data_IF_907020102529
#
_entry.id   IF_907020102529
#
_cell.length_a   1.000
_cell.length_b   1.000
_cell.length_c   1.000
_cell.angle_alpha   90.00
_cell.angle_beta   90.00
_cell.angle_gamma   90.00
#
_symmetry.space_group_name_H-M   'P 1'
#
loop_
_entity.id
_entity.type
_entity.pdbx_description
1 polymer ?
#
# COMPACT_ATOMS: atom_id res chain seq x y z
N UNK A 1 6.71 -2.39 -4.84
CA UNK A 1 6.40 -2.13 -6.37
C UNK A 1 6.97 -0.87 -6.26
N UNK A 2 8.04 -1.41 -7.88
CA UNK A 2 8.47 -0.03 -8.09
C UNK A 2 7.80 0.94 -8.66
N UNK A 3 8.21 2.45 -8.12
CA UNK A 3 7.63 3.73 -8.65
C UNK A 3 6.38 3.69 -8.16
N UNK A 4 6.43 3.19 -6.60
CA UNK A 4 5.28 3.43 -5.82
C UNK A 4 6.01 4.90 -4.93
N UNK A 5 4.34 5.87 -4.71
CA UNK A 5 5.08 7.34 -3.71
C UNK A 5 4.07 7.12 -2.64
N UNK A 6 4.65 6.95 -1.57
CA UNK A 6 4.32 7.42 -0.38
C UNK A 6 4.23 8.50 0.62
N UNK A 7 2.86 8.82 0.95
CA UNK A 7 2.47 9.97 1.63
C UNK A 7 3.15 10.16 2.90
N UNK A 8 4.29 11.05 3.52
CA UNK A 8 4.83 11.21 4.57
C UNK A 8 3.79 10.98 5.62
N UNK A 9 3.93 10.13 6.92
CA UNK A 9 3.66 10.29 8.48
C UNK A 9 2.45 8.95 8.31
N UNK A 10 2.81 7.95 7.31
CA UNK A 10 1.84 6.55 7.29
C UNK A 10 2.64 5.52 7.59
N UNK A 11 1.70 4.54 8.03
CA UNK A 11 2.19 3.53 8.67
C UNK A 11 2.12 2.20 7.16
N UNK A 12 3.57 1.57 7.06
CA UNK A 12 2.98 0.71 6.19
C UNK A 12 3.00 -1.38 7.33
N UNK A 13 2.00 -1.48 7.57
CA UNK A 13 2.34 -2.98 8.24
C UNK A 13 3.03 -3.81 7.20
N UNK A 14 3.24 -4.53 8.79
CA UNK A 14 4.06 -5.89 8.57
C UNK A 14 3.63 -6.69 7.09
N UNK A 15 3.99 -7.32 6.38
CA UNK A 15 4.05 -7.72 4.98
C UNK A 15 3.16 -7.33 4.26
N UNK A 16 2.61 -5.74 4.17
CA UNK A 16 1.88 -5.23 3.43
C UNK A 16 2.36 -5.54 2.04
N UNK A 17 1.62 -5.56 0.91
CA UNK A 17 1.87 -5.40 -0.47
C UNK A 17 1.54 -3.96 -1.16
N UNK A 18 2.46 -3.68 -1.90
CA UNK A 18 2.09 -2.39 -2.43
C UNK A 18 2.23 -2.54 -4.01
N UNK A 19 1.47 -2.47 -4.81
CA UNK A 19 1.76 -2.51 -6.17
C UNK A 19 2.22 -1.65 -6.41
N UNK A 20 3.55 -2.27 -7.95
CA UNK A 20 3.98 -0.84 -9.02
C UNK A 20 2.37 0.50 -9.15
N UNK A 21 3.90 1.56 -9.02
CA UNK A 21 3.26 2.29 -9.19
C UNK A 21 2.03 3.19 -8.50
N UNK A 22 1.77 2.74 -7.64
CA UNK A 22 0.76 3.33 -6.20
C UNK A 22 0.98 4.61 -5.56
N UNK A 23 0.10 5.06 -4.86
CA UNK A 23 0.07 6.42 -4.08
C UNK A 23 0.02 6.04 -3.02
N UNK A 24 -0.05 5.67 -1.97
CA UNK A 24 -0.42 5.54 -0.58
C UNK A 24 -0.60 7.03 0.14
N UNK A 25 -1.86 7.39 0.31
CA UNK A 25 -2.50 7.91 0.85
C UNK A 25 -2.25 7.79 2.19
N UNK A 26 -2.91 6.74 2.39
CA UNK A 26 -3.42 6.17 4.09
C UNK A 26 -2.38 4.94 4.49
N UNK A 27 -2.31 4.80 6.20
CA UNK A 27 -2.11 3.67 6.60
C UNK A 27 -2.55 2.44 6.21
N UNK A 28 -1.41 1.59 5.71
CA UNK A 28 -1.79 0.25 5.18
C UNK A 28 -1.67 -1.09 6.22
N UNK A 29 -3.15 -1.61 6.66
CA UNK A 29 -2.89 -2.72 7.50
C UNK A 29 -1.47 -3.96 7.11
N UNK A 30 -1.27 -4.43 8.21
CA UNK A 30 -0.89 -6.01 7.88
C UNK A 30 -0.79 -6.64 6.79
N UNK A 31 -0.57 -7.55 6.54
CA UNK A 31 -0.61 -8.05 5.11
C UNK A 31 -1.91 -8.10 3.99
N UNK A 32 -2.09 -6.45 3.91
CA UNK A 32 -2.99 -6.24 3.55
C UNK A 32 -2.22 -5.59 1.61
N UNK A 33 -3.10 -5.97 0.75
CA UNK A 33 -2.86 -5.64 -0.62
C UNK A 33 -3.42 -4.48 -1.40
N UNK A 34 -2.55 -3.40 -1.23
CA UNK A 34 -2.69 -2.47 -1.75
C UNK A 34 -2.41 -1.96 -3.07
N UNK A 35 -3.32 -1.28 -4.40
CA UNK A 35 -2.77 -0.93 -5.61
C UNK A 35 -3.33 0.43 -6.34
N UNK A 36 -3.09 0.57 -7.21
CA UNK A 36 -3.69 2.12 -7.17
C UNK A 36 -3.36 3.37 -6.93
N UNK A 37 -3.98 4.57 -7.84
CA UNK A 37 -3.71 5.74 -7.42
C UNK A 37 -5.04 6.67 -7.72
N UNK A 38 -5.03 6.84 -5.96
CA UNK A 38 -4.52 6.48 -4.56
C UNK A 38 -4.90 5.00 -4.25
N UNK A 39 -4.35 4.81 -3.76
CA UNK A 39 -3.63 3.18 -2.82
C UNK A 39 -5.12 3.10 -2.46
N UNK A 40 -5.61 1.54 -2.61
CA UNK A 40 -7.04 1.25 -2.39
C UNK A 40 -6.34 -0.54 -1.91
N UNK A 41 -6.70 -0.72 -0.50
CA UNK A 41 -6.46 -2.22 -0.07
C UNK A 41 -7.81 -3.18 -1.33
N UNK A 42 -7.13 -4.02 -2.10
CA UNK A 42 -7.93 -4.53 -3.03
C UNK A 42 -8.42 -5.92 -2.28
N UNK A 43 -7.56 -6.51 -1.49
CA UNK A 43 -6.97 -7.67 -0.65
C UNK A 43 -6.26 -7.58 0.61
N UNK A 44 -6.60 -8.92 0.95
CA UNK A 44 -5.42 -9.23 2.15
C UNK A 44 -4.99 -10.69 1.68
N UNK A 45 -3.28 -10.57 2.08
CA UNK A 45 -2.60 -11.68 1.54
C UNK A 45 -2.75 -12.93 2.67
N UNK A 46 -3.12 -14.11 2.48
CA UNK A 46 -3.38 -15.26 3.27
C UNK A 46 -1.75 -15.79 3.64
#
# INVERSE_FOLDING_TARGET
GTGTKIKGGITIGRDAFIGAGAMVTKSIPEFSIAVGVPAKVVGKRK
#
